data_IF_739485713025
#
_entry.id   IF_739485713025
#
_cell.length_a   1.000
_cell.length_b   1.000
_cell.length_c   1.000
_cell.angle_alpha   90.00
_cell.angle_beta   90.00
_cell.angle_gamma   90.00
#
_symmetry.space_group_name_H-M   'P 1'
#
loop_
_entity.id
_entity.type
_entity.pdbx_description
1 polymer ?
#
# COMPACT_ATOMS: atom_id res chain seq x y z
N UNK A 1 27.16 -45.22 12.22
CA UNK A 1 26.12 -43.95 12.51
C UNK A 1 26.19 -43.05 11.69
N UNK A 2 25.51 -42.83 10.90
CA UNK A 2 25.60 -41.52 9.51
C UNK A 2 25.41 -40.20 10.27
N UNK A 3 25.66 -39.53 10.40
CA UNK A 3 25.11 -38.25 10.58
C UNK A 3 24.96 -37.55 8.90
N UNK A 4 24.08 -37.11 8.27
CA UNK A 4 23.61 -36.44 7.14
C UNK A 4 23.26 -35.19 7.08
N UNK A 5 24.07 -34.11 6.33
CA UNK A 5 24.51 -32.82 5.85
C UNK A 5 23.67 -32.47 4.68
N UNK A 6 22.88 -31.61 5.53
CA UNK A 6 21.33 -31.09 4.14
C UNK A 6 21.94 -29.49 4.36
N UNK A 7 22.81 -28.84 3.08
CA UNK A 7 22.49 -27.35 2.88
C UNK A 7 22.23 -27.50 2.02
N UNK A 8 20.95 -27.19 1.76
CA UNK A 8 19.65 -26.84 0.77
C UNK A 8 20.17 -25.06 0.28
N UNK A 9 20.87 -26.04 -1.27
CA UNK A 9 21.30 -24.87 -2.28
C UNK A 9 20.27 -23.86 -2.63
N UNK A 10 20.23 -22.66 -2.49
CA UNK A 10 19.76 -21.37 -3.01
C UNK A 10 19.96 -21.33 -4.26
N UNK A 11 19.63 -21.15 -5.76
CA UNK A 11 20.35 -21.45 -6.73
C UNK A 11 20.54 -20.00 -6.93
N UNK A 12 21.88 -19.92 -7.02
CA UNK A 12 22.69 -18.62 -7.11
C UNK A 12 22.47 -17.94 -8.56
N UNK A 13 21.55 -18.38 -9.42
CA UNK A 13 21.41 -18.03 -10.43
C UNK A 13 20.05 -16.56 -10.55
N UNK A 14 19.28 -16.65 -9.41
CA UNK A 14 18.12 -15.61 -9.86
C UNK A 14 18.93 -14.17 -9.12
N UNK A 15 20.05 -14.24 -8.34
CA UNK A 15 20.42 -13.13 -7.73
C UNK A 15 21.39 -12.50 -8.73
N UNK A 16 21.91 -12.53 -9.50
CA UNK A 16 22.98 -12.49 -11.20
C UNK A 16 21.55 -11.84 -12.07
N UNK A 17 21.12 -12.57 -12.46
CA UNK A 17 19.77 -11.51 -13.40
C UNK A 17 19.66 -10.22 -12.98
N UNK A 18 19.38 -10.43 -11.19
CA UNK A 18 18.58 -8.78 -11.22
C UNK A 18 19.97 -7.84 -10.71
N UNK A 19 21.21 -8.43 -10.50
CA UNK A 19 22.19 -7.58 -10.62
C UNK A 19 22.96 -7.20 -11.74
N UNK A 20 22.38 -7.72 -12.69
CA UNK A 20 23.17 -7.49 -14.40
C UNK A 20 22.31 -6.59 -14.86
N UNK A 21 20.56 -7.16 -14.57
CA UNK A 21 20.26 -5.22 -15.32
C UNK A 21 20.63 -4.33 -14.39
N UNK A 22 20.85 -4.01 -13.63
CA UNK A 22 21.57 -2.57 -13.19
C UNK A 22 22.17 -2.26 -13.38
N UNK A 23 23.20 -2.80 -13.92
CA UNK A 23 24.78 -2.48 -14.19
C UNK A 23 24.46 -1.85 -15.78
N UNK A 24 23.81 -2.97 -16.95
CA UNK A 24 23.58 -2.96 -18.25
C UNK A 24 23.00 -1.34 -18.34
N UNK A 25 21.83 -1.00 -17.54
CA UNK A 25 21.42 0.06 -18.30
C UNK A 25 22.04 1.50 -17.81
N UNK A 26 23.15 1.68 -17.70
CA UNK A 26 23.83 2.72 -17.52
C UNK A 26 24.47 3.39 -19.27
N UNK A 27 24.03 2.33 -19.97
CA UNK A 27 25.27 2.47 -21.21
C UNK A 27 25.21 2.82 -22.62
N UNK A 28 23.50 2.34 -23.10
CA UNK A 28 23.56 2.29 -24.49
C UNK A 28 21.76 3.41 -24.80
N UNK A 29 22.20 4.27 -25.71
CA UNK A 29 20.96 4.93 -27.06
C UNK A 29 20.95 4.13 -28.05
N UNK A 30 19.25 3.88 -28.32
CA UNK A 30 19.63 3.82 -30.07
C UNK A 30 18.98 3.35 -30.62
N UNK A 31 17.93 3.85 -31.94
CA UNK A 31 17.80 3.34 -33.34
C UNK A 31 16.84 1.88 -33.15
N UNK A 32 16.11 1.85 -34.25
CA UNK A 32 14.64 0.52 -34.10
C UNK A 32 14.31 -0.13 -35.85
N UNK A 33 13.73 -0.82 -35.55
CA UNK A 33 12.65 -1.30 -37.01
C UNK A 33 11.73 -2.41 -37.04
N UNK A 34 10.67 -2.15 -37.69
CA UNK A 34 9.45 -3.12 -37.26
C UNK A 34 9.04 -4.27 -37.78
N UNK A 35 8.38 -5.58 -37.83
CA UNK A 35 7.09 -5.92 -38.37
C UNK A 35 6.30 -6.90 -37.23
N UNK A 36 5.17 -6.42 -37.08
CA UNK A 36 3.88 -7.28 -36.94
C UNK A 36 3.48 -8.38 -35.72
N UNK A 37 3.01 -7.88 -34.65
CA UNK A 37 2.40 -9.00 -33.29
C UNK A 37 2.14 -8.57 -32.11
N UNK A 38 1.06 -7.46 -32.03
CA UNK A 38 0.33 -7.06 -30.98
C UNK A 38 1.07 -6.29 -29.86
N UNK A 39 0.70 -4.65 -29.60
CA UNK A 39 1.40 -3.62 -29.32
C UNK A 39 0.90 -3.03 -27.76
N UNK A 40 1.26 -3.04 -26.89
CA UNK A 40 1.64 -1.88 -26.13
C UNK A 40 2.59 -1.18 -25.47
N UNK A 41 3.15 -0.08 -26.24
CA UNK A 41 4.73 0.75 -26.22
C UNK A 41 5.52 0.94 -24.82
N UNK A 42 6.95 0.68 -24.74
CA UNK A 42 7.70 1.92 -25.68
C UNK A 42 9.17 1.36 -25.87
N UNK A 43 9.28 1.86 -27.10
CA UNK A 43 11.11 1.69 -27.65
C UNK A 43 12.41 2.14 -26.50
N UNK A 44 13.00 1.49 -26.25
CA UNK A 44 14.67 1.41 -26.33
C UNK A 44 15.16 -0.32 -26.63
N UNK A 45 16.28 -0.04 -27.31
CA UNK A 45 16.93 -1.18 -27.58
C UNK A 45 17.65 -2.33 -26.46
N UNK A 46 16.88 -2.78 -25.22
CA UNK A 46 17.80 -3.56 -24.90
C UNK A 46 16.31 -4.94 -24.98
N UNK A 47 17.09 -6.31 -25.03
CA UNK A 47 16.58 -7.23 -24.87
C UNK A 47 16.04 -7.75 -23.27
N UNK A 48 15.03 -6.98 -22.93
CA UNK A 48 14.33 -7.43 -21.69
C UNK A 48 13.79 -9.20 -22.20
N UNK A 49 15.37 -10.40 -22.11
CA UNK A 49 14.35 -10.70 -22.05
C UNK A 49 13.20 -11.21 -20.57
N UNK A 50 12.09 -11.83 -21.03
CA UNK A 50 11.04 -11.61 -19.84
C UNK A 50 11.34 -12.84 -19.39
N UNK A 51 11.98 -12.56 -17.67
CA UNK A 51 11.90 -13.31 -16.89
C UNK A 51 10.34 -13.96 -16.93
N UNK A 52 9.99 -15.00 -17.33
CA UNK A 52 8.45 -15.89 -17.60
C UNK A 52 8.41 -16.55 -16.17
N UNK A 53 7.67 -15.31 -15.12
CA UNK A 53 7.76 -16.60 -14.46
C UNK A 53 7.03 -17.70 -13.90
N UNK A 54 6.66 -19.04 -13.26
CA UNK A 54 5.57 -19.88 -13.31
C UNK A 54 4.43 -19.16 -13.07
N UNK A 55 3.45 -19.65 -14.21
CA UNK A 55 2.57 -19.14 -13.57
C UNK A 55 1.87 -20.18 -12.36
N UNK A 56 0.88 -19.40 -11.42
CA UNK A 56 0.23 -19.96 -10.36
C UNK A 56 -0.80 -20.93 -10.74
N UNK A 57 -0.82 -22.16 -10.12
CA UNK A 57 -2.71 -22.77 -10.51
C UNK A 57 -2.73 -23.66 -9.25
N UNK A 58 -3.87 -22.97 -8.79
CA UNK A 58 -4.32 -22.07 -9.09
C UNK A 58 -3.49 -20.54 -8.97
N UNK A 59 -4.07 -19.49 -9.53
CA UNK A 59 -3.99 -17.89 -8.82
C UNK A 59 -4.02 -18.18 -7.36
N UNK A 60 -2.36 -17.09 -6.36
CA UNK A 60 -2.88 -16.83 -5.20
C UNK A 60 -3.81 -16.14 -4.73
N UNK A 61 -4.25 -16.00 -4.14
CA UNK A 61 -5.30 -15.28 -2.94
C UNK A 61 -4.33 -13.62 -2.84
N UNK A 62 -5.06 -12.87 -2.45
CA UNK A 62 -4.55 -11.51 -2.29
C UNK A 62 -5.70 -11.40 -0.91
N UNK A 63 -5.37 -10.62 -0.14
CA UNK A 63 -5.65 -10.14 1.34
C UNK A 63 -5.23 -9.20 1.47
N UNK A 64 -5.92 -8.34 1.36
CA UNK A 64 -5.88 -6.68 1.68
C UNK A 64 -5.76 -6.39 3.05
N UNK A 65 -5.18 -6.18 3.70
CA UNK A 65 -5.65 -5.97 5.42
C UNK A 65 -5.12 -4.13 5.02
N UNK A 66 -5.95 -3.43 5.68
CA UNK A 66 -5.64 -2.10 6.06
C UNK A 66 -6.46 -1.21 7.28
N UNK A 67 -5.34 -0.16 7.93
CA UNK A 67 -6.47 0.40 8.91
C UNK A 67 -7.12 1.63 8.13
N UNK A 68 -8.36 1.99 9.03
CA UNK A 68 -9.71 2.46 8.96
C UNK A 68 -10.04 3.46 9.72
N UNK A 69 -10.46 4.85 9.29
CA UNK A 69 -10.45 6.07 10.43
C UNK A 69 -11.92 6.04 9.74
N UNK A 70 -11.96 7.72 9.15
CA UNK A 70 -13.09 8.10 8.42
C UNK A 70 -13.29 8.60 7.36
N UNK A 71 -11.88 8.20 6.30
CA UNK A 71 -11.70 8.15 4.97
C UNK A 71 -12.99 7.37 4.06
N UNK A 72 -14.33 8.31 4.42
CA UNK A 72 -15.43 7.08 3.71
C UNK A 72 -14.86 7.80 1.92
N UNK A 73 -14.71 8.50 1.34
CA UNK A 73 -14.52 8.62 -0.17
C UNK A 73 -13.24 7.80 -0.56
N UNK A 74 -12.40 7.58 0.61
CA UNK A 74 -11.37 7.15 0.29
C UNK A 74 -11.07 5.47 -0.03
N UNK A 75 -12.35 4.94 0.83
CA UNK A 75 -12.52 3.80 1.30
C UNK A 75 -13.44 3.22 0.23
N UNK A 76 -14.50 3.87 -0.61
CA UNK A 76 -15.33 3.60 -1.89
C UNK A 76 -13.94 3.28 -2.96
N UNK A 77 -13.23 4.51 -3.21
CA UNK A 77 -11.72 4.28 -4.09
C UNK A 77 -11.14 3.23 -4.40
N UNK A 78 -10.40 2.49 -2.96
CA UNK A 78 -9.73 1.65 -2.92
C UNK A 78 -10.46 0.12 -3.10
N UNK A 79 -11.39 0.30 -2.47
CA UNK A 79 -12.80 -1.13 -2.99
C UNK A 79 -12.84 -1.10 -3.98
N UNK A 80 -12.91 0.32 -5.05
CA UNK A 80 -13.67 0.03 -6.14
C UNK A 80 -12.72 -0.26 -7.26
N UNK A 81 -11.24 0.35 -6.77
CA UNK A 81 -9.90 -0.02 -7.95
C UNK A 81 -9.55 -1.47 -7.88
N UNK A 82 -9.95 -2.01 -6.39
CA UNK A 82 -8.76 -2.99 -5.61
C UNK A 82 -10.12 -4.56 -6.37
N UNK A 83 -11.60 -4.61 -6.18
CA UNK A 83 -12.35 -5.25 -6.15
C UNK A 83 -12.07 -6.39 -7.49
N UNK A 84 -11.52 -5.84 -9.02
CA UNK A 84 -11.31 -7.33 -9.54
C UNK A 84 -10.25 -8.13 -9.12
N UNK A 85 -9.34 -7.52 -8.32
CA UNK A 85 -7.99 -8.22 -8.12
C UNK A 85 -7.91 -9.03 -6.57
N UNK A 86 -8.54 -7.95 -5.69
CA UNK A 86 -8.38 -8.71 -4.40
C UNK A 86 -9.65 -10.01 -3.94
N UNK A 87 -9.29 -11.10 -3.23
CA UNK A 87 -9.83 -11.64 -3.27
C UNK A 87 -10.79 -11.97 -1.31
N UNK A 88 -10.45 -10.83 -0.16
CA UNK A 88 -10.57 -10.31 0.80
C UNK A 88 -9.78 -9.56 1.07
N UNK A 89 -11.17 -7.87 1.65
CA UNK A 89 -10.66 -7.34 1.91
C UNK A 89 -10.65 -7.28 3.57
N UNK A 90 -9.80 -6.96 4.56
CA UNK A 90 -9.61 -6.68 6.12
C UNK A 90 -9.69 -5.03 6.46
N UNK A 91 -10.99 -4.81 6.54
CA UNK A 91 -10.65 -3.81 7.53
C UNK A 91 -10.95 -3.44 8.76
N UNK A 92 -9.40 -2.93 9.34
CA UNK A 92 -9.29 -2.93 11.03
C UNK A 92 -9.74 -1.17 11.01
N UNK A 93 -10.56 -1.47 12.13
CA UNK A 93 -11.24 -0.14 12.70
C UNK A 93 -11.57 -0.35 14.32
N UNK A 94 -11.22 0.76 14.95
CA UNK A 94 -11.33 1.08 16.31
C UNK A 94 -12.39 2.29 16.41
N UNK A 95 -12.70 1.48 18.06
CA UNK A 95 -14.00 2.69 18.70
C UNK A 95 -13.20 3.89 19.26
N UNK A 96 -11.72 4.05 18.87
CA UNK A 96 -10.94 5.37 19.57
C UNK A 96 -10.20 5.67 18.34
N UNK A 97 -9.61 7.19 18.32
CA UNK A 97 -8.43 7.61 17.51
C UNK A 97 -7.20 7.45 18.07
N UNK A 98 -6.18 7.03 17.13
CA UNK A 98 -4.85 6.84 17.66
C UNK A 98 -4.54 7.76 18.95
N UNK A 99 -4.77 8.92 18.81
CA UNK A 99 -4.97 10.28 20.00
C UNK A 99 -5.48 9.89 21.16
N UNK A 100 -6.09 8.33 21.13
CA UNK A 100 -7.16 7.96 22.07
C UNK A 100 -8.60 8.98 22.33
N UNK A 101 -8.87 9.44 21.64
CA UNK A 101 -10.20 9.86 22.02
C UNK A 101 -10.96 9.05 20.80
N UNK A 102 -12.50 8.80 22.05
CA UNK A 102 -13.61 7.65 21.55
C UNK A 102 -14.33 8.17 19.82
N UNK A 103 -14.29 7.36 19.07
CA UNK A 103 -15.03 8.04 17.99
C UNK A 103 -16.12 6.38 17.42
N UNK A 104 -17.05 7.12 16.78
CA UNK A 104 -18.00 5.85 16.27
C UNK A 104 -17.32 4.87 15.19
N UNK A 105 -18.21 3.97 15.39
CA UNK A 105 -17.36 3.01 13.69
C UNK A 105 -18.41 3.32 12.62
N UNK A 106 -17.30 4.21 11.92
CA UNK A 106 -17.87 4.84 10.23
C UNK A 106 -17.48 4.15 9.30
N UNK A 107 -17.30 2.89 9.00
CA UNK A 107 -17.71 1.46 8.58
C UNK A 107 -18.93 1.04 8.37
N UNK A 108 -19.34 0.93 9.82
CA UNK A 108 -20.58 0.59 10.45
C UNK A 108 -21.86 1.63 9.89
N UNK A 109 -21.60 2.72 10.19
CA UNK A 109 -22.73 3.58 10.26
C UNK A 109 -22.82 3.86 8.42
N UNK A 110 -21.95 3.58 7.67
CA UNK A 110 -21.97 3.60 6.03
C UNK A 110 -22.06 2.61 4.93
N UNK A 111 -21.90 1.17 6.11
CA UNK A 111 -21.74 0.27 5.68
C UNK A 111 -23.01 -0.49 4.22
N UNK A 112 -23.87 -0.02 4.27
CA UNK A 112 -24.58 0.39 2.80
C UNK A 112 -23.99 1.12 1.55
N UNK A 113 -22.89 2.14 1.83
CA UNK A 113 -22.07 2.87 0.86
C UNK A 113 -21.60 1.27 0.08
N UNK A 114 -20.95 0.62 0.86
CA UNK A 114 -20.10 -0.35 0.42
C UNK A 114 -20.79 -1.75 -0.11
N UNK A 115 -21.88 -1.65 -0.14
CA UNK A 115 -23.10 -2.94 -0.35
C UNK A 115 -22.23 -3.85 -1.64
N UNK A 116 -21.70 -3.82 -3.07
CA UNK A 116 -21.01 -4.00 -3.89
C UNK A 116 -19.80 -4.84 -3.08
N UNK A 117 -19.34 -4.68 -2.22
CA UNK A 117 -18.51 -5.47 -2.30
C UNK A 117 -18.20 -6.50 -1.04
N UNK A 118 -19.22 -6.04 0.09
CA UNK A 118 -19.20 -6.47 1.54
C UNK A 118 -19.56 -8.04 1.32
N UNK A 119 -19.30 -8.59 0.45
CA UNK A 119 -19.47 -10.42 0.03
C UNK A 119 -17.44 -10.57 0.42
N UNK A 120 -16.94 -9.63 0.20
CA UNK A 120 -15.71 -9.56 0.00
C UNK A 120 -14.40 -8.92 1.59
N UNK A 121 -15.56 -8.46 2.24
CA UNK A 121 -15.11 -7.63 3.16
C UNK A 121 -15.10 -8.81 5.06
N UNK A 122 -14.25 -8.24 5.68
CA UNK A 122 -14.08 -8.83 6.92
C UNK A 122 -13.47 -7.27 7.67
N UNK A 123 -14.61 -6.98 8.43
CA UNK A 123 -14.87 -6.03 9.30
C UNK A 123 -13.80 -6.35 10.33
N UNK A 124 -12.76 -5.37 11.11
CA UNK A 124 -12.29 -5.58 12.16
C UNK A 124 -12.66 -4.88 13.57
N UNK A 125 -13.29 -5.46 14.36
CA UNK A 125 -13.38 -4.23 15.61
C UNK A 125 -12.60 -4.08 16.42
N UNK A 126 -11.20 -2.90 17.10
CA UNK A 126 -10.93 -3.02 18.13
C UNK A 126 -11.75 -2.07 19.15
N UNK A 127 -12.01 -3.01 19.87
CA UNK A 127 -12.73 -2.52 21.43
C UNK A 127 -11.96 -2.21 22.01
N UNK A 128 -11.57 -0.82 22.05
CA UNK A 128 -10.23 -0.09 22.90
C UNK A 128 -11.04 0.90 24.20
N UNK A 129 -11.07 0.72 25.24
CA UNK A 129 -10.97 1.29 26.15
C UNK A 129 -9.66 1.51 27.12
N UNK A 130 -8.50 1.37 26.45
CA UNK A 130 -7.16 1.73 27.36
C UNK A 130 -7.01 2.89 27.58
N UNK A 131 -7.53 3.64 28.31
CA UNK A 131 -6.88 5.07 28.92
C UNK A 131 -5.49 5.00 29.04
N UNK A 132 -4.79 5.68 28.47
CA UNK A 132 -3.37 5.94 28.50
C UNK A 132 -2.30 5.20 27.90
N UNK A 133 -3.06 4.71 26.69
CA UNK A 133 -1.48 4.04 25.63
C UNK A 133 -1.32 5.37 24.74
N UNK A 134 -0.15 5.44 23.93
CA UNK A 134 0.83 6.24 23.35
C UNK A 134 0.37 6.24 21.56
N UNK A 135 -0.16 7.27 21.41
CA UNK A 135 -0.58 7.06 19.79
C UNK A 135 0.17 6.33 18.89
N UNK A 136 1.38 6.01 19.15
CA UNK A 136 1.80 4.35 17.92
C UNK A 136 1.30 2.90 18.91
N UNK A 137 1.10 3.15 20.07
CA UNK A 137 0.72 1.86 20.81
C UNK A 137 -0.92 1.55 19.88
N UNK A 138 -1.77 2.61 20.37
CA UNK A 138 -2.92 3.07 19.68
C UNK A 138 -2.84 1.96 18.27
N UNK A 139 -2.14 2.69 17.63
CA UNK A 139 -1.86 2.40 16.11
C UNK A 139 -1.55 1.18 15.65
N UNK A 140 -0.39 0.84 16.40
CA UNK A 140 0.57 -1.05 17.00
C UNK A 140 -0.93 -1.78 16.80
N UNK A 141 -1.84 -1.44 17.90
CA UNK A 141 -2.49 -2.51 18.05
C UNK A 141 -3.41 -2.89 17.27
N UNK A 142 -4.06 -1.35 16.35
CA UNK A 142 -5.15 -1.83 15.31
C UNK A 142 -4.25 -2.69 13.84
N UNK A 143 -3.34 -2.05 14.17
CA UNK A 143 -2.76 -2.75 12.87
C UNK A 143 -2.35 -4.47 13.46
N UNK A 144 -2.17 -4.49 14.94
CA UNK A 144 -1.42 -6.04 15.30
C UNK A 144 -2.85 -6.89 15.06
N UNK A 145 -3.78 -6.41 15.72
CA UNK A 145 -5.43 -6.95 15.60
C UNK A 145 -6.05 -7.94 14.28
N UNK A 146 -5.68 -7.11 13.20
CA UNK A 146 -5.87 -7.50 11.88
C UNK A 146 -5.24 -9.11 11.83
N UNK A 147 -4.43 -9.56 12.15
CA UNK A 147 -3.50 -11.17 12.24
C UNK A 147 -5.13 -11.86 13.36
N UNK A 148 -5.69 -11.29 14.00
CA UNK A 148 -6.88 -12.40 14.29
C UNK A 148 -7.90 -12.79 13.43
N UNK A 149 -7.94 -12.06 12.24
CA UNK A 149 -9.05 -12.03 10.78
C UNK A 149 -8.09 -13.36 10.40
N UNK A 150 -6.66 -13.12 10.11
CA UNK A 150 -5.80 -14.01 9.13
C UNK A 150 -5.54 -15.48 10.05
N UNK A 151 -5.70 -15.61 10.85
CA UNK A 151 -6.10 -17.39 11.80
C UNK A 151 -7.13 -17.49 11.45
N UNK A 152 -8.21 -16.91 11.80
CA UNK A 152 -9.74 -17.37 11.09
C UNK A 152 -9.89 -17.82 9.41
N UNK A 153 -8.74 -17.43 8.72
CA UNK A 153 -8.74 -17.35 7.43
C UNK A 153 -8.14 -18.61 6.97
N UNK A 154 -6.66 -18.82 7.83
CA UNK A 154 -5.82 -19.53 8.06
C UNK A 154 -6.28 -21.03 7.29
N UNK A 155 -6.87 -21.71 8.21
CA UNK A 155 -7.41 -23.21 7.40
C UNK A 155 -7.74 -23.49 6.35
N UNK A 156 -8.02 -22.12 5.67
CA UNK A 156 -8.30 -22.25 3.96
C UNK A 156 -6.93 -21.17 2.42
N UNK A 157 -6.22 -20.97 3.97
CA UNK A 157 -5.38 -20.12 2.82
C UNK A 157 -4.08 -21.46 1.90
N UNK A 158 -4.00 -20.85 1.61
CA UNK A 158 -2.39 -21.42 0.51
C UNK A 158 -1.60 -20.87 0.93
N UNK A 159 -0.21 -21.66 1.72
CA UNK A 159 0.79 -20.68 1.89
C UNK A 159 1.62 -20.29 1.31
N UNK A 160 1.11 -19.03 -0.38
CA UNK A 160 1.52 -18.84 -1.03
C UNK A 160 0.74 -17.93 -1.57
N UNK A 161 -0.17 -17.65 -0.93
CA UNK A 161 -1.17 -16.74 -0.90
C UNK A 161 -0.66 -15.41 -0.40
N UNK A 162 -0.96 -13.97 -0.87
CA UNK A 162 -0.07 -12.31 -0.76
C UNK A 162 -1.31 -11.93 0.10
N UNK A 163 -0.58 -11.76 1.40
CA UNK A 163 -0.67 -10.56 2.30
C UNK A 163 -0.17 -8.99 1.91
N UNK A 164 -0.93 -8.28 2.41
CA UNK A 164 -0.86 -6.66 2.05
C UNK A 164 -1.24 -6.13 3.45
N UNK A 165 -0.58 -4.86 3.86
CA UNK A 165 -0.78 -4.36 5.24
C UNK A 165 0.21 -3.01 4.53
N UNK A 166 -1.03 -2.36 4.65
CA UNK A 166 -0.86 -0.69 4.43
C UNK A 166 -2.00 0.14 5.09
N UNK A 167 -2.07 1.58 5.02
CA UNK A 167 -3.27 2.53 4.96
C UNK A 167 -4.27 2.22 4.15
N UNK A 168 -5.40 3.13 4.52
CA UNK A 168 -6.31 3.03 3.42
C UNK A 168 -6.31 3.75 2.17
N UNK A 169 -5.65 4.86 2.86
CA UNK A 169 -4.86 6.00 1.61
C UNK A 169 -3.65 5.10 0.63
N UNK A 170 -3.14 3.98 1.03
CA UNK A 170 -1.99 3.68 0.50
C UNK A 170 -2.44 2.04 -0.92
N UNK A 171 -2.96 2.96 -2.19
CA UNK A 171 -3.57 1.76 -2.95
C UNK A 171 -2.60 1.11 -3.61
N UNK A 172 -2.36 0.12 -4.00
CA UNK A 172 -1.91 -1.21 -4.55
C UNK A 172 -1.68 -0.61 -6.18
N UNK A 173 -1.62 -0.52 -7.34
CA UNK A 173 -2.01 -0.90 -8.69
C UNK A 173 -2.29 -2.42 -8.87
N UNK A 174 -3.63 -2.18 -9.36
CA UNK A 174 -4.13 -3.58 -9.36
C UNK A 174 -3.66 -4.42 -10.48
N UNK A 175 -2.94 -3.96 -11.69
CA UNK A 175 -2.06 -4.76 -12.55
C UNK A 175 -0.66 -5.35 -11.72
N UNK A 176 -0.15 -4.43 -11.35
CA UNK A 176 1.31 -5.34 -10.29
C UNK A 176 0.57 -6.28 -9.14
N UNK A 177 -0.49 -5.98 -8.68
CA UNK A 177 -1.51 -7.17 -8.30
C UNK A 177 -1.62 -8.37 -9.19
N UNK A 178 -2.40 -8.09 -9.90
CA UNK A 178 -2.80 -9.24 -11.13
C UNK A 178 -1.50 -9.97 -11.67
N UNK A 179 -0.28 -9.45 -11.49
CA UNK A 179 0.69 -10.06 -11.81
C UNK A 179 1.04 -10.80 -11.08
N UNK A 180 1.28 -10.28 -9.60
CA UNK A 180 1.62 -10.65 -8.45
C UNK A 180 1.15 -12.26 -7.89
N UNK A 181 -0.30 -12.06 -8.22
CA UNK A 181 -1.22 -13.15 -8.67
C UNK A 181 -1.16 -14.49 -9.35
N UNK A 182 -0.86 -13.92 -10.77
CA UNK A 182 -0.41 -15.18 -11.88
C UNK A 182 0.83 -15.44 -11.91
N UNK A 183 1.96 -14.97 -11.53
CA UNK A 183 3.10 -15.32 -11.96
C UNK A 183 4.01 -15.44 -10.98
N UNK A 184 3.61 -15.39 -9.34
CA UNK A 184 4.47 -15.59 -8.76
C UNK A 184 6.14 -15.66 -8.08
N UNK A 185 6.47 -13.97 -7.43
CA UNK A 185 7.90 -13.55 -7.37
C UNK A 185 8.13 -13.61 -5.95
N UNK A 186 7.08 -13.41 -5.18
CA UNK A 186 7.76 -12.98 -3.77
C UNK A 186 7.19 -14.37 -2.81
N UNK A 187 8.60 -14.69 -2.30
CA UNK A 187 9.09 -15.34 -1.09
C UNK A 187 9.36 -14.66 -0.62
N UNK A 188 8.90 -14.34 0.77
CA UNK A 188 9.53 -13.45 2.18
C UNK A 188 8.76 -12.47 2.08
N UNK A 189 9.03 -10.59 2.55
CA UNK A 189 8.33 -10.01 2.67
C UNK A 189 9.15 -8.79 1.48
N UNK A 190 7.96 -7.92 0.72
CA UNK A 190 8.38 -6.71 -0.24
C UNK A 190 7.91 -5.66 0.01
N UNK A 191 8.54 -4.43 -0.97
CA UNK A 191 7.32 -3.58 -0.61
C UNK A 191 7.06 -2.89 -2.00
N UNK A 192 5.84 -2.00 -1.99
CA UNK A 192 5.35 -1.82 -3.11
C UNK A 192 5.79 -0.07 -3.10
N UNK A 193 6.71 0.50 -3.81
CA UNK A 193 7.18 1.54 -4.12
C UNK A 193 6.15 2.47 -4.81
N UNK A 194 5.68 3.38 -3.83
CA UNK A 194 4.40 4.69 -4.49
C UNK A 194 4.93 5.45 -4.46
N UNK A 195 4.00 6.41 -5.53
CA UNK A 195 4.06 7.43 -5.53
C UNK A 195 3.16 8.29 -4.42
N UNK A 196 3.61 9.42 -3.54
CA UNK A 196 3.24 10.05 -3.00
C UNK A 196 2.86 11.70 -3.40
N UNK A 197 1.53 11.90 -3.66
CA UNK A 197 0.60 12.97 -3.24
C UNK A 197 0.02 13.44 -2.01
N UNK A 198 0.02 14.60 -2.30
CA UNK A 198 -0.61 15.84 -1.35
C UNK A 198 -1.75 16.10 -2.23
N UNK A 199 -2.61 16.22 -0.71
CA UNK A 199 -4.02 17.20 -1.42
C UNK A 199 -4.82 16.72 -2.26
N UNK A 200 -4.52 16.88 -3.85
CA UNK A 200 -4.88 16.26 -4.62
C UNK A 200 -3.81 15.52 -5.67
N UNK A 201 -4.10 14.87 -6.82
CA UNK A 201 -3.28 14.49 -8.09
C UNK A 201 -2.44 15.41 -8.77
N UNK A 202 -2.38 16.83 -8.20
CA UNK A 202 -1.64 17.67 -8.76
C UNK A 202 -0.21 18.06 -7.89
N UNK A 203 -0.27 17.26 -6.59
CA UNK A 203 0.91 17.52 -5.93
C UNK A 203 1.74 16.32 -5.69
N UNK A 204 2.40 15.93 -6.11
CA UNK A 204 3.48 14.93 -6.23
C UNK A 204 4.75 14.84 -5.49
N UNK A 205 5.42 13.85 -4.23
CA UNK A 205 6.70 14.44 -4.19
C UNK A 205 7.75 13.56 -5.14
N UNK A 206 8.64 13.90 -5.01
CA UNK A 206 9.79 12.99 -5.59
C UNK A 206 10.42 11.47 -5.09
N UNK A 207 10.39 11.96 -3.77
CA UNK A 207 10.66 10.64 -3.52
C UNK A 207 9.58 9.45 -3.22
N UNK A 208 9.40 8.28 -2.84
CA UNK A 208 8.57 7.29 -3.66
C UNK A 208 8.54 6.65 -1.27
N UNK A 209 7.41 6.07 -1.97
CA UNK A 209 6.78 5.96 -0.47
C UNK A 209 7.28 4.15 -0.36
N UNK A 210 7.59 3.69 0.57
CA UNK A 210 8.03 2.25 0.87
C UNK A 210 6.99 1.70 1.96
N UNK A 211 6.51 2.29 2.72
CA UNK A 211 6.01 1.43 3.60
C UNK A 211 5.10 0.41 3.75
N UNK A 212 4.25 0.59 2.86
CA UNK A 212 2.82 -0.70 1.93
C UNK A 212 4.24 -2.15 1.67
N UNK A 213 3.17 -3.07 2.49
CA UNK A 213 4.06 -4.23 2.38
C UNK A 213 3.22 -4.94 1.96
N UNK A 214 3.87 -6.32 1.44
CA UNK A 214 3.18 -7.59 0.87
C UNK A 214 4.27 -8.51 1.03
N UNK A 215 3.55 -9.58 1.56
CA UNK A 215 4.15 -11.29 1.93
C UNK A 215 3.47 -12.22 1.98
N UNK A 216 4.09 -13.48 1.23
CA UNK A 216 3.40 -14.43 1.47
C UNK A 216 2.91 -15.32 2.82
N UNK A 217 1.42 -15.56 3.34
CA UNK A 217 1.58 -16.51 4.12
C UNK A 217 2.48 -17.46 4.83
N UNK A 218 3.12 -18.10 4.26
CA UNK A 218 4.20 -18.82 4.80
C UNK A 218 4.62 -18.16 5.51
N UNK A 219 5.64 -17.05 5.02
CA UNK A 219 6.45 -15.98 5.71
C UNK A 219 5.88 -15.83 6.96
N UNK A 220 4.44 -15.17 6.83
CA UNK A 220 4.31 -14.40 7.76
C UNK A 220 3.81 -14.96 8.78
N UNK A 221 3.74 -16.16 8.47
CA UNK A 221 2.77 -17.48 9.94
C UNK A 221 4.30 -18.04 10.07
N UNK A 222 4.87 -18.53 9.39
CA UNK A 222 6.34 -19.03 10.18
C UNK A 222 6.68 -18.68 11.04
N UNK A 223 7.23 -17.24 11.22
CA UNK A 223 7.70 -16.16 12.15
C UNK A 223 6.81 -16.12 13.72
N UNK A 224 6.20 -16.53 14.59
CA UNK A 224 5.54 -16.38 15.23
C UNK A 224 5.56 -15.20 16.15
N UNK A 225 6.66 -14.71 15.77
CA UNK A 225 7.13 -13.41 16.58
C UNK A 225 6.34 -12.22 15.61
N UNK A 226 6.18 -12.87 14.08
CA UNK A 226 5.98 -11.51 13.54
C UNK A 226 4.64 -10.56 13.43
N UNK A 227 4.47 -9.60 13.91
CA UNK A 227 3.43 -9.20 13.63
C UNK A 227 3.12 -7.27 12.51
N UNK A 228 1.52 -7.14 12.45
CA UNK A 228 1.56 -6.50 11.00
C UNK A 228 2.41 -5.13 11.60
N UNK A 229 2.09 -4.53 12.69
CA UNK A 229 3.48 -3.17 13.09
C UNK A 229 4.80 -3.83 12.60
N UNK A 230 5.66 -4.85 13.09
CA UNK A 230 7.04 -5.40 12.52
C UNK A 230 7.07 -5.35 11.13
N UNK A 231 6.04 -5.92 10.23
CA UNK A 231 5.94 -5.91 9.45
C UNK A 231 6.09 -4.68 8.05
N UNK A 232 5.83 -3.71 8.97
CA UNK A 232 5.35 -2.44 8.50
C UNK A 232 6.98 -1.42 8.10
N UNK A 233 7.69 -2.10 9.24
CA UNK A 233 9.00 -1.47 9.60
C UNK A 233 9.97 -2.41 8.99
N UNK A 234 10.05 -3.65 8.62
CA UNK A 234 10.69 -4.20 8.01
C UNK A 234 11.61 -3.61 6.72
N UNK A 235 12.60 -3.93 7.10
CA UNK A 235 13.41 -3.94 5.58
C UNK A 235 13.27 -4.28 4.31
N UNK A 236 12.68 -4.25 3.59
CA UNK A 236 12.29 -4.93 2.26
C UNK A 236 13.31 -4.73 0.99
N UNK A 237 13.04 -5.76 0.08
CA UNK A 237 13.14 -5.55 -1.56
C UNK A 237 12.25 -4.96 -2.09
N UNK A 238 12.26 -3.90 -3.09
CA UNK A 238 11.13 -3.64 -3.79
C UNK A 238 10.79 -4.65 -4.81
N UNK A 239 9.59 -4.39 -5.04
CA UNK A 239 9.13 -5.03 -5.88
C UNK A 239 8.95 -4.37 -7.17
N UNK A 240 9.55 -5.13 -8.63
CA UNK A 240 10.53 -4.05 -9.29
C UNK A 240 8.95 -4.19 -10.71
N UNK A 241 7.97 -3.65 -9.90
CA UNK A 241 6.50 -3.12 -10.84
C UNK A 241 6.46 -1.53 -10.05
N UNK A 242 5.46 -1.18 -10.69
CA UNK A 242 5.04 0.35 -10.47
C UNK A 242 4.00 -0.18 -9.03
N UNK A 243 4.59 -0.10 -7.94
CA UNK A 243 3.99 -0.03 -6.58
C UNK A 243 2.16 0.48 -5.93
N UNK A 244 2.09 1.15 -6.64
CA UNK A 244 0.83 2.36 -6.57
C UNK A 244 0.59 3.56 -6.41
N UNK A 245 -0.08 4.22 -5.25
CA UNK A 245 -0.62 5.63 -4.90
C UNK A 245 -0.65 5.62 -3.37
N UNK A 246 -0.09 6.88 -3.22
CA UNK A 246 -0.25 7.39 -2.07
C UNK A 246 -1.01 8.41 -1.45
N UNK A 247 -2.47 8.64 -1.43
CA UNK A 247 -3.09 9.98 -1.09
C UNK A 247 -3.19 10.44 -0.04
N UNK A 248 -1.99 11.29 0.35
CA UNK A 248 -1.61 11.75 1.58
C UNK A 248 -2.68 13.45 2.13
N UNK A 249 -3.53 13.26 2.64
CA UNK A 249 -4.19 14.63 2.93
C UNK A 249 -5.53 14.66 2.03
N UNK A 250 -6.04 14.05 1.15
CA UNK A 250 -6.97 13.95 0.34
C UNK A 250 -8.29 14.47 0.95
N UNK A 251 -8.19 15.47 1.03
CA UNK A 251 -9.84 16.34 1.56
C UNK A 251 -9.82 17.55 1.99
N UNK A 252 -10.47 18.51 2.63
CA UNK A 252 -10.88 19.74 2.94
C UNK A 252 -10.09 20.14 3.97
N UNK A 253 -9.74 21.43 4.39
CA UNK A 253 -9.74 22.02 5.68
C UNK A 253 -10.08 20.81 7.03
N UNK A 254 -11.47 21.01 6.77
CA UNK A 254 -11.88 20.48 8.06
C UNK A 254 -11.53 18.51 8.31
N UNK A 255 -11.48 18.09 7.00
CA UNK A 255 -10.98 16.76 7.09
C UNK A 255 -9.33 16.87 7.51
N UNK A 256 -8.51 17.13 7.02
CA UNK A 256 -6.98 17.82 7.08
C UNK A 256 -6.93 18.03 9.05
N UNK A 257 -7.65 18.67 9.18
CA UNK A 257 -7.86 19.03 11.02
C UNK A 257 -7.91 17.66 11.53
N UNK A 258 -9.56 16.85 11.43
CA UNK A 258 -9.85 16.27 11.99
C UNK A 258 -8.57 15.44 11.54
N UNK A 259 -8.16 14.70 10.65
CA UNK A 259 -7.16 13.71 10.82
C UNK A 259 -5.78 14.27 11.47
N UNK A 260 -5.36 15.46 11.43
CA UNK A 260 -4.26 15.66 12.72
C UNK A 260 -3.99 15.94 13.77
N UNK A 261 -5.98 15.54 14.37
CA UNK A 261 -6.46 15.64 15.52
C UNK A 261 -6.23 13.69 16.21
N UNK A 262 -6.71 12.93 15.38
CA UNK A 262 -6.60 11.57 15.04
C UNK A 262 -5.78 10.78 15.22
N UNK A 263 -4.69 10.72 14.05
CA UNK A 263 -3.59 10.42 14.00
C UNK A 263 -2.58 10.20 15.09
N UNK A 264 -1.01 9.45 14.25
CA UNK A 264 -0.05 9.06 15.89
C UNK A 264 0.92 10.06 15.47
N UNK A 265 1.52 10.87 15.02
CA UNK A 265 1.87 11.81 14.79
C UNK A 265 1.60 13.26 15.69
N UNK A 266 1.17 13.10 16.75
CA UNK A 266 0.40 14.50 17.61
C UNK A 266 2.04 14.83 17.89
N UNK A 267 3.10 14.80 17.56
CA UNK A 267 4.19 16.24 17.80
C UNK A 267 3.80 17.21 16.23
N UNK A 268 2.63 16.92 15.16
CA UNK A 268 2.38 17.70 14.49
C UNK A 268 1.30 18.41 14.84
N UNK A 269 0.51 17.98 15.84
CA UNK A 269 -0.92 18.49 15.90
C UNK A 269 -0.45 19.85 16.90
N UNK A 270 0.29 20.98 16.66
CA UNK A 270 0.23 22.34 17.53
C UNK A 270 -0.46 23.25 16.55
N UNK A 271 -0.88 24.19 17.13
CA UNK A 271 -1.63 25.66 17.02
C UNK A 271 -1.43 25.83 15.46
N UNK A 272 0.04 25.82 15.15
CA UNK A 272 0.15 26.68 14.22
C UNK A 272 -0.14 25.49 13.02
N UNK A 273 0.08 24.59 13.03
CA UNK A 273 -0.41 23.61 11.52
C UNK A 273 -1.64 22.97 11.85
N UNK A 274 -2.94 22.66 12.84
CA UNK A 274 -3.72 23.18 12.77
C UNK A 274 -4.21 24.09 12.84
N UNK A 275 -4.09 24.68 11.72
CA UNK A 275 -4.27 26.11 11.68
C UNK A 275 -5.47 26.46 10.64
N UNK A 276 -6.86 26.48 10.63
CA UNK A 276 -7.27 26.66 9.28
C UNK A 276 -6.80 27.45 7.86
N UNK A 277 -6.23 28.42 7.97
CA UNK A 277 -5.67 29.41 7.25
C UNK A 277 -4.17 28.86 6.32
N UNK A 278 -3.41 27.91 7.38
CA UNK A 278 -2.35 27.50 7.11
C UNK A 278 -2.59 26.00 6.42
N UNK A 279 -3.51 25.26 6.75
CA UNK A 279 -4.10 24.03 6.20
C UNK A 279 -4.41 24.85 4.50
N UNK A 280 -5.40 25.87 4.55
CA UNK A 280 -5.89 25.87 3.26
C UNK A 280 -4.79 26.75 2.44
N UNK A 281 -3.99 27.23 2.87
CA UNK A 281 -2.70 28.04 2.24
C UNK A 281 -1.93 26.52 1.46
N UNK A 282 -1.85 25.63 2.40
CA UNK A 282 -0.62 24.33 1.94
C UNK A 282 -1.21 23.61 1.07
N UNK A 283 -2.40 23.77 0.91
CA UNK A 283 -3.55 23.09 -0.04
C UNK A 283 -3.39 23.92 -1.55
N UNK A 284 -3.68 25.20 -1.25
CA UNK A 284 -3.56 26.07 -2.45
C UNK A 284 -2.36 25.83 -3.01
N UNK A 285 -0.97 26.10 -2.50
CA UNK A 285 -0.12 25.88 -2.79
C UNK A 285 0.32 25.16 -3.04
N UNK A 286 0.06 23.88 -3.08
CA UNK A 286 0.56 22.30 -3.03
C UNK A 286 2.26 22.30 -1.28
N UNK A 287 2.35 23.30 -1.04
CA UNK A 287 3.17 22.88 0.35
C UNK A 287 3.14 21.56 1.02
N UNK A 288 4.35 21.51 1.91
CA UNK A 288 4.37 21.09 2.72
C UNK A 288 3.48 20.86 4.24
N UNK A 289 2.54 20.29 4.68
CA UNK A 289 1.76 20.94 5.85
C UNK A 289 2.77 21.06 7.20
N UNK A 290 3.64 20.32 7.13
CA UNK A 290 4.75 20.54 8.55
C UNK A 290 6.14 21.09 7.90
N UNK A 291 6.04 21.80 6.97
CA UNK A 291 7.21 22.83 6.53
C UNK A 291 8.62 22.45 6.71
N UNK A 292 8.63 21.07 6.61
CA UNK A 292 9.82 19.95 6.05
C UNK A 292 10.64 20.87 5.08
N UNK A 293 11.98 20.84 5.07
CA UNK A 293 12.24 21.19 3.83
C UNK A 293 13.50 20.24 3.27
N UNK A 294 12.88 18.90 3.46
CA UNK A 294 13.57 18.06 2.59
C UNK A 294 12.37 17.38 1.73
N UNK A 295 11.04 17.49 1.68
CA UNK A 295 9.72 16.97 1.23
C UNK A 295 9.61 18.44 -0.02
N UNK A 296 10.11 17.90 -0.87
CA UNK A 296 9.88 18.55 -2.77
C UNK A 296 8.41 18.13 -2.72
N UNK A 297 7.59 18.52 -2.94
CA UNK A 297 6.20 18.42 -3.97
C UNK A 297 6.56 19.72 -5.48
N UNK A 298 6.01 18.58 -6.34
CA UNK A 298 5.75 19.22 -7.47
C UNK A 298 4.72 19.07 -7.90
N UNK A 299 4.17 20.48 -8.50
CA UNK A 299 2.63 20.79 -9.31
C UNK A 299 2.84 19.89 -10.57
N UNK A 300 2.02 19.35 -10.96
CA UNK A 300 1.62 18.33 -11.92
C UNK A 300 -0.07 18.40 -12.84
N UNK A 301 0.18 18.65 -14.02
CA UNK A 301 -1.32 18.09 -14.85
C UNK A 301 -1.93 16.58 -14.57
N UNK A 302 -2.54 16.41 -13.85
CA UNK A 302 -2.98 14.87 -13.77
C UNK A 302 -3.10 14.39 -15.45
N UNK A 303 -3.96 14.86 -16.31
CA UNK A 303 -3.63 14.91 -17.49
C UNK A 303 -2.54 14.80 -18.69
N UNK A 304 -1.54 14.93 -18.15
CA UNK A 304 0.02 14.53 -18.80
C UNK A 304 0.41 13.30 -17.91
N UNK A 305 -0.41 12.91 -16.57
CA UNK A 305 0.40 11.75 -15.96
C UNK A 305 -0.27 10.52 -16.72
N UNK A 306 0.45 9.79 -16.95
CA UNK A 306 0.52 8.15 -17.43
C UNK A 306 -0.17 7.08 -16.75
N UNK A 307 0.28 7.57 -15.25
CA UNK A 307 0.11 6.73 -14.14
C UNK A 307 -1.01 6.94 -12.89
N UNK A 308 -2.06 7.45 -13.20
CA UNK A 308 -2.79 7.41 -12.38
C UNK A 308 -4.03 6.43 -12.20
N UNK A 309 -4.58 5.99 -10.75
CA UNK A 309 -5.57 5.15 -10.88
C UNK A 309 -6.62 5.48 -11.96
N UNK A 310 -7.21 4.29 -12.60
CA UNK A 310 -8.67 4.39 -13.19
C UNK A 310 -9.56 5.16 -12.75
N UNK A 311 -9.59 4.83 -11.53
CA UNK A 311 -11.02 6.12 -10.79
C UNK A 311 -10.53 7.46 -10.07
N UNK A 312 -9.42 7.50 -10.41
CA UNK A 312 -8.44 9.00 -9.46
C UNK A 312 -9.96 10.31 -9.41
N UNK A 313 -10.90 10.38 -10.36
CA UNK A 313 -11.70 11.18 -10.54
C UNK A 313 -12.70 11.42 -9.39
N UNK A 314 -12.69 10.15 -8.69
CA UNK A 314 -13.65 10.34 -7.42
C UNK A 314 -13.05 11.06 -6.55
N UNK A 315 -11.58 11.07 -6.27
CA UNK A 315 -10.88 11.78 -5.39
C UNK A 315 -10.07 13.23 -6.13
N UNK A 316 -10.47 13.41 -6.88
CA UNK A 316 -9.99 14.51 -7.46
C UNK A 316 -11.47 15.59 -7.59
N UNK A 317 -11.70 15.98 -6.56
CA UNK A 317 -12.80 17.32 -6.62
C UNK A 317 -12.10 18.14 -7.04
N UNK A 318 -12.50 19.08 -8.81
CA UNK A 318 -12.06 20.00 -9.18
C UNK A 318 -12.14 21.44 -8.76
#
# INVERSE_FOLDING_TARGET
>A
MARSDYRGRVPFLVLLVITALWLFNRHNKGTGTKEQGISLLANSKTSYQSVAFPERDPPARIIDCFLFNNELDMLEFRLKTLDPVVDIFVISEAKTTFSGRPKDLFFEQNRKRYEPYLHKIRHVIIEDPKKQAGAWQNEATQRDTSKEVLATLEPSLNPYDLILHMDVDEVPDPRTLQALKNHGVLRGVYYLGMDLYYFSFRYKTKDEWRYPKIVDVKTFLKESTMTFTSLREMKAPLVPLRGGWHMSYFGDVEFIRTKLNSFSHQNFNTPQINNPEHIQAAIENGHDLFGRANIVIEKIDPEDNPYLPEHYMLLHKT
#
